data_IF_668634382239
#
_entry.id   IF_668634382239
#
_cell.length_a   1.000
_cell.length_b   1.000
_cell.length_c   1.000
_cell.angle_alpha   90.00
_cell.angle_beta   90.00
_cell.angle_gamma   90.00
#
_symmetry.space_group_name_H-M   'P 1'
#
loop_
_entity.id
_entity.type
_entity.pdbx_description
1 polymer ?
#
# COMPACT_ATOMS: atom_id res chain seq x y z
N UNK A 1 4.39 11.56 -6.31
CA UNK A 1 3.10 10.97 -5.70
C UNK A 1 3.17 9.84 -4.81
N UNK A 2 4.80 8.79 -5.07
CA UNK A 2 5.05 7.54 -3.90
C UNK A 2 5.48 8.17 -2.53
N UNK A 3 5.81 9.07 -1.96
CA UNK A 3 5.82 9.66 -0.57
C UNK A 3 4.33 9.38 -0.03
N UNK A 4 3.50 10.17 -0.76
CA UNK A 4 2.11 10.70 0.12
C UNK A 4 1.28 9.25 0.21
N UNK A 5 1.14 7.97 -0.52
CA UNK A 5 1.05 6.99 -0.81
C UNK A 5 1.64 6.27 0.41
N UNK A 6 2.92 6.06 0.21
CA UNK A 6 3.47 5.10 1.21
C UNK A 6 3.11 5.66 2.22
N UNK A 7 2.97 6.52 2.87
CA UNK A 7 1.94 7.79 4.05
C UNK A 7 0.69 6.80 4.82
N UNK A 8 0.21 7.06 3.46
CA UNK A 8 -1.36 6.22 3.28
C UNK A 8 -1.73 5.47 3.60
N UNK A 9 -0.72 4.47 3.01
CA UNK A 9 -0.64 2.69 3.08
C UNK A 9 -0.50 2.41 4.59
N UNK A 10 0.44 3.35 5.05
CA UNK A 10 1.16 2.78 6.86
C UNK A 10 0.18 3.03 7.70
N UNK A 11 -0.68 4.51 7.53
CA UNK A 11 -1.68 4.92 8.17
C UNK A 11 -2.95 3.85 8.05
N UNK A 12 -2.94 3.29 7.10
CA UNK A 12 -3.92 2.09 6.60
C UNK A 12 -3.70 0.57 7.27
N UNK A 13 -2.51 0.91 8.09
CA UNK A 13 -1.63 -0.31 8.50
C UNK A 13 -1.47 -1.63 7.23
N UNK A 14 -1.29 -1.09 5.69
CA UNK A 14 -1.10 -1.81 4.89
C UNK A 14 0.10 -1.70 4.27
N UNK A 15 1.20 -1.19 4.58
CA UNK A 15 2.40 -1.28 4.83
C UNK A 15 3.59 -0.81 5.64
N UNK A 16 4.93 -1.16 5.47
CA UNK A 16 5.68 -0.56 6.65
C UNK A 16 6.13 0.55 5.98
N UNK A 17 6.56 1.79 6.58
CA UNK A 17 6.96 3.24 5.82
C UNK A 17 9.06 3.29 6.12
N UNK A 18 9.53 3.39 5.40
CA UNK A 18 11.07 4.05 5.94
C UNK A 18 11.34 5.18 5.22
N UNK A 19 12.14 5.91 5.95
CA UNK A 19 12.33 7.44 5.37
C UNK A 19 13.84 7.13 4.46
N UNK A 20 13.77 7.16 3.15
CA UNK A 20 14.56 6.95 2.23
C UNK A 20 16.10 7.89 2.25
N UNK A 21 15.53 9.13 2.76
CA UNK A 21 16.53 10.30 3.12
C UNK A 21 17.25 10.23 4.33
N UNK A 22 17.13 9.10 5.16
CA UNK A 22 17.81 8.59 6.44
C UNK A 22 19.34 8.17 6.21
N UNK A 23 19.93 8.42 7.22
CA UNK A 23 21.50 8.04 6.88
C UNK A 23 21.62 6.63 7.06
N UNK A 24 20.38 6.06 8.21
CA UNK A 24 20.53 4.95 8.43
C UNK A 24 19.67 3.75 7.88
N UNK A 25 19.31 3.91 6.45
CA UNK A 25 18.68 3.62 5.65
C UNK A 25 18.56 2.17 5.45
N UNK A 26 19.87 1.85 4.79
CA UNK A 26 20.22 0.63 4.66
C UNK A 26 19.77 -0.22 5.99
N UNK A 27 20.35 0.24 7.00
CA UNK A 27 20.32 -0.65 8.22
C UNK A 27 19.02 -1.05 8.56
N UNK A 28 18.07 0.42 8.44
CA UNK A 28 16.48 -0.02 8.93
C UNK A 28 16.49 -0.92 7.97
N UNK A 29 16.23 -0.66 6.22
CA UNK A 29 15.83 -1.55 5.52
C UNK A 29 15.71 -3.35 5.70
N UNK A 30 17.40 -3.48 5.65
CA UNK A 30 17.53 -5.06 5.99
C UNK A 30 16.76 -5.26 7.93
N UNK A 31 16.76 -4.59 8.27
CA UNK A 31 15.87 -5.35 9.52
C UNK A 31 15.05 -5.51 9.39
N UNK A 32 13.97 -4.31 8.03
CA UNK A 32 12.75 -4.61 8.37
C UNK A 32 12.11 -5.98 7.20
N UNK A 33 12.67 -5.90 6.43
CA UNK A 33 13.18 -7.00 5.30
C UNK A 33 13.26 -8.92 6.28
N UNK A 34 14.30 -8.16 6.65
CA UNK A 34 14.72 -9.96 7.77
C UNK A 34 13.42 -10.22 8.84
N UNK A 35 12.97 -9.11 9.37
CA UNK A 35 11.16 -8.86 9.89
C UNK A 35 10.39 -9.98 9.26
N UNK A 36 10.01 -9.01 7.87
CA UNK A 36 9.01 -9.46 7.13
C UNK A 36 9.47 -11.18 6.95
N UNK A 37 10.40 -11.39 6.65
CA UNK A 37 11.01 -12.90 6.19
C UNK A 37 10.63 -13.85 7.86
N UNK A 38 10.84 -13.17 8.92
CA UNK A 38 10.66 -14.08 10.28
C UNK A 38 9.36 -14.24 10.77
N UNK A 39 8.58 -13.31 10.54
CA UNK A 39 7.46 -12.35 11.59
C UNK A 39 6.34 -13.26 10.69
N UNK A 40 5.72 -14.31 10.51
CA UNK A 40 4.60 -14.20 9.87
C UNK A 40 3.07 -13.78 10.15
N UNK A 41 3.12 -13.13 11.41
CA UNK A 41 2.20 -12.85 11.72
C UNK A 41 1.88 -11.34 11.14
N UNK A 42 2.99 -10.43 11.28
CA UNK A 42 3.49 -9.17 10.58
C UNK A 42 2.81 -9.50 9.59
N UNK A 43 3.53 -10.47 8.29
CA UNK A 43 2.96 -10.83 7.02
C UNK A 43 1.33 -10.71 7.19
N UNK A 44 1.02 -11.75 7.35
CA UNK A 44 -0.67 -11.72 7.34
C UNK A 44 -1.73 -11.08 7.66
N UNK A 45 -1.04 -9.84 8.42
CA UNK A 45 -2.09 -8.35 8.88
C UNK A 45 -1.73 -7.34 7.58
N UNK A 46 -0.41 -7.61 7.75
CA UNK A 46 0.19 -6.50 5.99
C UNK A 46 -0.86 -6.90 5.02
N UNK A 47 -1.02 -8.16 4.68
CA UNK A 47 -2.04 -8.79 3.49
C UNK A 47 -3.72 -8.46 3.80
N UNK A 48 -3.99 -8.59 5.04
CA UNK A 48 -5.69 -8.44 5.12
C UNK A 48 -5.33 -7.29 5.17
N UNK A 49 -4.68 -6.37 5.42
CA UNK A 49 -5.05 -4.66 6.02
C UNK A 49 -4.49 -4.64 4.00
N UNK A 50 -3.83 -4.33 3.15
CA UNK A 50 -3.80 -4.06 1.94
C UNK A 50 -5.03 -4.61 1.23
N UNK A 51 -5.63 -5.89 1.69
CA UNK A 51 -7.16 -6.33 0.39
C UNK A 51 -8.20 -5.21 1.15
N UNK A 52 -8.19 -4.69 2.17
CA UNK A 52 -9.40 -3.74 2.63
C UNK A 52 -8.89 -2.36 1.84
N UNK A 53 -7.50 -1.99 1.29
CA UNK A 53 -7.18 -0.76 0.44
C UNK A 53 -7.34 -1.38 -0.80
N UNK A 54 -7.40 -2.17 -1.49
CA UNK A 54 -7.35 -2.35 -2.90
C UNK A 54 -8.54 -3.69 -3.07
N UNK A 55 -9.48 -3.51 -2.97
CA UNK A 55 -10.37 -4.77 -3.57
C UNK A 55 -10.42 -5.49 -4.94
N UNK A 56 -9.29 -4.69 -6.15
CA UNK A 56 -9.58 -5.42 -7.28
C UNK A 56 -10.53 -4.62 -8.18
N UNK A 57 -11.57 -3.81 -8.09
CA UNK A 57 -12.73 -3.49 -8.25
C UNK A 57 -12.62 -2.19 -9.30
N UNK A 58 -11.05 -1.82 -8.66
CA UNK A 58 -11.38 -0.19 -9.35
C UNK A 58 -11.78 0.42 -10.44
N UNK A 59 -10.93 -0.43 -11.58
CA UNK A 59 -10.67 -0.65 -13.42
C UNK A 59 -12.08 -0.83 -13.42
N UNK A 60 -12.73 -1.37 -12.94
CA UNK A 60 -14.52 -1.93 -13.33
C UNK A 60 -15.25 -0.76 -12.91
N UNK A 61 -15.28 -0.34 -11.65
CA UNK A 61 -15.66 0.89 -11.49
C UNK A 61 -15.71 2.26 -11.78
N UNK A 62 -14.60 2.50 -12.45
CA UNK A 62 -14.60 3.99 -13.25
C UNK A 62 -14.95 3.73 -14.62
N UNK A 63 -14.45 2.19 -15.32
CA UNK A 63 -15.13 2.52 -16.40
C UNK A 63 -16.56 2.90 -16.63
N UNK A 64 -17.41 2.00 -15.80
CA UNK A 64 -18.91 2.13 -15.32
C UNK A 64 -19.28 3.41 -15.15
N UNK A 65 -17.85 4.44 -14.48
CA UNK A 65 -18.43 5.52 -14.47
C UNK A 65 -17.97 6.81 -15.29
N UNK A 66 -17.06 6.51 -16.15
CA UNK A 66 -16.76 7.27 -17.22
C UNK A 66 -18.10 6.49 -18.34
N UNK A 67 -18.01 5.69 -18.33
CA UNK A 67 -19.33 5.31 -19.80
C UNK A 67 -20.09 6.11 -19.44
N UNK A 68 -21.06 6.65 -18.12
CA UNK A 68 -22.26 7.14 -17.52
C UNK A 68 -22.01 8.37 -17.55
N UNK A 69 -20.57 8.90 -17.65
CA UNK A 69 -20.47 10.33 -17.80
C UNK A 69 -20.79 10.76 -19.21
N UNK A 70 -20.26 10.25 -20.31
CA UNK A 70 -19.71 10.71 -21.65
C UNK A 70 -21.31 10.44 -22.18
N UNK A 71 -22.33 9.02 -21.86
CA UNK A 71 -23.57 9.46 -22.44
C UNK A 71 -24.60 10.03 -21.97
N UNK A 72 -24.20 10.72 -20.73
CA UNK A 72 -24.88 12.34 -20.48
C UNK A 72 -24.73 13.64 -21.00
N UNK A 73 -23.64 13.49 -22.22
CA UNK A 73 -23.35 14.59 -23.07
C UNK A 73 -24.11 14.52 -24.35
#
# INVERSE_FOLDING_TARGET
NQVAVAAALTEAGASLRLDASSADFDVAFGQQVDRLVADGALRAMLSAASALVCDGDGARRVAAAFLAHISRT
#
